data_IF_254482634802
#
_entry.id   IF_254482634802
#
_cell.length_a   1.000
_cell.length_b   1.000
_cell.length_c   1.000
_cell.angle_alpha   90.00
_cell.angle_beta   90.00
_cell.angle_gamma   90.00
#
_symmetry.space_group_name_H-M   'P 1'
#
loop_
_entity.id
_entity.type
_entity.pdbx_description
1 polymer ?
#
# COMPACT_ATOMS: atom_id res chain seq x y z
N UNK A 1 -37.90 -11.13 59.68
CA UNK A 1 -39.04 -12.01 58.43
C UNK A 1 -38.68 -11.80 56.95
N UNK A 2 -37.80 -11.49 56.40
CA UNK A 2 -38.03 -11.07 54.77
C UNK A 2 -38.27 -11.84 53.79
N UNK A 3 -39.35 -12.70 53.11
CA UNK A 3 -39.18 -13.34 52.44
C UNK A 3 -38.49 -13.36 51.17
N UNK A 4 -37.64 -14.04 50.42
CA UNK A 4 -36.95 -13.92 49.05
C UNK A 4 -37.59 -14.97 48.32
N UNK A 5 -38.12 -13.98 47.49
CA UNK A 5 -39.24 -14.17 46.06
C UNK A 5 -37.65 -14.63 44.81
N UNK A 6 -38.23 -15.77 44.22
CA UNK A 6 -37.13 -16.41 43.36
C UNK A 6 -37.60 -15.19 42.11
N UNK A 7 -36.09 -14.78 41.39
CA UNK A 7 -36.50 -14.38 40.02
C UNK A 7 -37.08 -15.21 39.21
N UNK A 8 -37.84 -14.71 38.27
CA UNK A 8 -38.68 -15.71 36.79
C UNK A 8 -37.51 -16.42 36.07
N UNK A 9 -38.04 -17.45 35.67
CA UNK A 9 -37.23 -18.38 34.75
C UNK A 9 -37.85 -17.62 33.27
N UNK A 10 -36.67 -17.65 32.24
CA UNK A 10 -37.19 -17.04 30.70
C UNK A 10 -36.91 -18.54 30.36
N UNK A 11 -37.77 -19.28 29.85
CA UNK A 11 -37.81 -20.28 28.90
C UNK A 11 -37.67 -19.78 27.26
N UNK A 12 -36.25 -19.73 27.33
CA UNK A 12 -35.98 -20.07 26.08
C UNK A 12 -36.65 -20.68 24.98
N UNK A 13 -37.44 -20.58 24.22
CA UNK A 13 -38.12 -21.66 23.23
C UNK A 13 -38.63 -20.95 22.18
N UNK A 14 -37.84 -19.45 21.56
CA UNK A 14 -38.47 -19.11 20.32
C UNK A 14 -37.49 -19.79 19.42
N UNK A 15 -38.08 -20.96 18.64
CA UNK A 15 -37.29 -21.11 17.30
C UNK A 15 -37.83 -20.15 16.31
N UNK A 16 -36.65 -19.17 15.76
CA UNK A 16 -36.91 -18.37 14.99
C UNK A 16 -36.46 -18.84 13.65
N UNK A 17 -37.47 -19.70 12.81
CA UNK A 17 -37.24 -20.17 11.55
C UNK A 17 -37.18 -18.85 10.52
N UNK A 18 -35.71 -18.35 10.42
CA UNK A 18 -35.32 -17.39 9.69
C UNK A 18 -34.94 -18.29 8.40
N UNK A 19 -36.50 -17.78 7.46
CA UNK A 19 -36.57 -18.54 5.40
C UNK A 19 -35.29 -17.64 5.52
N UNK A 20 -34.56 -18.57 4.58
CA UNK A 20 -33.06 -18.38 3.83
C UNK A 20 -32.87 -17.33 2.87
N UNK A 21 -31.97 -16.72 2.73
CA UNK A 21 -31.29 -15.25 2.12
C UNK A 21 -31.61 -15.35 0.56
N UNK A 22 -32.13 -16.18 -0.02
CA UNK A 22 -32.37 -16.74 -1.48
C UNK A 22 -34.05 -16.48 -1.68
N UNK A 23 -34.75 -16.66 -0.64
CA UNK A 23 -36.40 -16.33 -0.85
C UNK A 23 -36.90 -14.82 -0.80
N UNK A 24 -36.25 -14.19 -0.91
CA UNK A 24 -36.09 -12.69 -0.67
C UNK A 24 -36.21 -11.85 -1.99
N UNK A 25 -35.42 -12.26 -3.03
CA UNK A 25 -34.97 -11.51 -4.20
C UNK A 25 -35.96 -11.66 -5.59
N UNK A 26 -37.02 -12.10 -4.84
CA UNK A 26 -38.20 -12.14 -6.04
C UNK A 26 -39.27 -12.06 -6.30
N UNK A 27 -39.90 -11.48 -5.21
CA UNK A 27 -40.56 -10.51 -5.09
C UNK A 27 -40.96 -9.24 -5.65
N UNK A 28 -41.49 -9.25 -6.74
CA UNK A 28 -41.33 -7.95 -7.57
C UNK A 28 -41.51 -6.60 -6.40
N UNK A 29 -41.33 -5.90 -6.41
CA UNK A 29 -41.84 -3.94 -6.33
C UNK A 29 -43.02 -3.85 -6.17
N UNK A 30 -43.99 -4.59 -6.96
CA UNK A 30 -45.59 -4.65 -7.48
C UNK A 30 -46.45 -5.29 -6.39
N UNK A 31 -45.64 -6.35 -5.93
CA UNK A 31 -46.22 -7.08 -4.73
C UNK A 31 -46.90 -6.46 -3.10
N UNK A 32 -45.39 -5.36 -3.08
CA UNK A 32 -45.62 -4.68 -1.63
C UNK A 32 -46.53 -3.45 -1.71
N UNK A 33 -46.94 -3.36 -3.02
CA UNK A 33 -47.87 -1.75 -2.99
C UNK A 33 -49.14 -2.22 -2.97
N UNK A 34 -49.44 -3.35 -2.52
CA UNK A 34 -51.34 -3.54 -3.30
C UNK A 34 -51.83 -2.89 -1.61
N UNK A 35 -51.44 -2.69 -0.79
CA UNK A 35 -52.21 -2.03 0.89
C UNK A 35 -52.06 -0.87 0.40
N UNK A 36 -51.43 0.12 -0.16
CA UNK A 36 -50.60 1.12 0.07
C UNK A 36 -51.67 2.09 -1.18
N UNK A 37 -52.28 3.30 -0.23
CA UNK A 37 -53.59 3.84 -1.11
C UNK A 37 -52.81 4.79 -2.29
N UNK A 38 -53.41 4.84 -3.55
CA UNK A 38 -52.48 5.27 -4.70
C UNK A 38 -51.89 6.88 -4.39
N UNK A 39 -52.34 7.70 -3.47
CA UNK A 39 -52.15 8.83 -3.24
C UNK A 39 -50.44 8.93 -2.40
N UNK A 40 -50.21 8.02 -1.91
CA UNK A 40 -48.92 7.68 -1.13
C UNK A 40 -47.88 7.11 -2.14
N UNK A 41 -48.06 6.43 -2.80
CA UNK A 41 -47.50 6.03 -4.24
C UNK A 41 -46.86 6.86 -4.80
N UNK A 42 -47.93 7.84 -5.27
CA UNK A 42 -47.86 8.85 -5.88
C UNK A 42 -46.98 10.03 -5.37
N UNK A 43 -46.93 10.33 -4.37
CA UNK A 43 -46.13 11.51 -3.76
C UNK A 43 -44.70 10.72 -3.54
N UNK A 44 -44.72 9.26 -3.34
CA UNK A 44 -43.11 8.56 -2.62
C UNK A 44 -42.73 8.45 -4.23
N UNK A 45 -43.27 8.63 -5.48
CA UNK A 45 -42.47 8.25 -6.83
C UNK A 45 -42.05 9.96 -6.80
N UNK A 46 -42.81 10.68 -6.93
CA UNK A 46 -42.45 12.35 -6.76
C UNK A 46 -41.60 12.53 -6.03
N UNK A 47 -40.77 12.02 -4.80
CA UNK A 47 -40.30 12.68 -4.24
C UNK A 47 -38.50 11.59 -4.51
N UNK A 48 -38.98 10.28 -4.96
CA UNK A 48 -38.03 9.65 -5.66
C UNK A 48 -37.41 10.29 -7.00
N UNK A 49 -37.99 10.92 -7.96
CA UNK A 49 -37.51 11.96 -8.86
C UNK A 49 -37.71 12.59 -8.32
N UNK A 50 -37.79 13.79 -7.33
CA UNK A 50 -36.71 14.91 -6.70
C UNK A 50 -35.89 15.16 -6.33
N UNK A 51 -35.36 13.73 -5.79
CA UNK A 51 -34.11 13.22 -5.35
C UNK A 51 -33.45 12.82 -6.21
N UNK A 52 -33.40 12.33 -7.35
CA UNK A 52 -32.57 12.42 -8.95
C UNK A 52 -32.48 13.26 -9.28
N UNK A 53 -33.66 14.62 -9.51
CA UNK A 53 -32.96 15.45 -9.99
C UNK A 53 -32.23 16.57 -9.25
N UNK A 54 -32.31 16.44 -8.04
CA UNK A 54 -31.15 17.38 -6.75
C UNK A 54 -29.97 16.44 -7.20
N UNK A 55 -29.97 15.24 -7.20
CA UNK A 55 -28.26 14.85 -7.44
C UNK A 55 -27.70 15.15 -8.89
N UNK A 56 -29.02 15.35 -10.01
CA UNK A 56 -28.33 16.21 -10.96
C UNK A 56 -28.27 17.35 -11.26
N UNK A 57 -28.71 17.94 -9.81
CA UNK A 57 -28.06 19.47 -10.30
C UNK A 57 -26.71 19.79 -10.14
N UNK A 58 -26.72 19.94 -11.47
CA UNK A 58 -25.11 20.62 -12.39
C UNK A 58 -25.04 21.91 -11.48
N UNK A 59 -25.94 22.43 -10.93
CA UNK A 59 -25.82 23.71 -10.06
C UNK A 59 -24.65 23.74 -9.24
N UNK A 60 -25.34 22.71 -8.11
CA UNK A 60 -24.95 22.49 -6.88
C UNK A 60 -23.22 22.15 -6.86
N UNK A 61 -23.08 20.96 -7.53
CA UNK A 61 -21.40 20.44 -8.35
C UNK A 61 -20.85 21.66 -8.36
N UNK A 62 -21.08 22.48 -9.82
CA UNK A 62 -20.57 23.79 -9.82
C UNK A 62 -20.28 24.95 -8.85
N UNK A 63 -20.74 24.68 -8.04
CA UNK A 63 -20.74 25.78 -6.70
C UNK A 63 -19.77 25.29 -5.99
N UNK A 64 -19.90 23.79 -5.68
CA UNK A 64 -18.98 22.98 -4.66
C UNK A 64 -17.67 23.19 -5.48
N UNK A 65 -17.53 22.91 -6.66
CA UNK A 65 -16.39 22.85 -7.53
C UNK A 65 -15.41 24.24 -7.30
N UNK A 66 -16.41 25.58 -7.75
CA UNK A 66 -16.06 26.86 -7.59
C UNK A 66 -15.39 27.06 -6.54
N UNK A 67 -16.41 26.70 -5.14
CA UNK A 67 -15.57 26.61 -3.99
C UNK A 67 -14.30 26.14 -3.68
N UNK A 68 -14.31 25.07 -3.98
CA UNK A 68 -12.88 23.94 -3.83
C UNK A 68 -11.87 24.57 -4.58
N UNK A 69 -12.04 25.18 -5.60
CA UNK A 69 -11.12 25.77 -6.48
C UNK A 69 -10.60 26.64 -5.38
N UNK A 70 -11.11 27.92 -4.59
CA UNK A 70 -11.39 29.15 -3.97
C UNK A 70 -10.64 29.04 -2.94
N UNK A 71 -10.61 28.31 -2.27
CA UNK A 71 -9.80 27.74 -1.16
C UNK A 71 -8.84 26.64 -1.76
N UNK A 72 -8.58 26.28 -2.47
CA UNK A 72 -7.18 25.73 -2.89
C UNK A 72 -6.53 26.97 -3.39
N UNK A 73 -6.14 28.03 -3.95
CA UNK A 73 -5.97 28.88 -4.49
C UNK A 73 -5.56 29.88 -2.98
N UNK A 74 -6.72 30.03 -2.05
CA UNK A 74 -6.04 31.18 -1.21
C UNK A 74 -4.77 30.41 -0.10
N UNK A 75 -5.61 29.11 -0.36
CA UNK A 75 -4.09 27.97 0.94
C UNK A 75 -2.82 28.34 -0.31
N UNK A 76 -2.52 27.87 -1.22
CA UNK A 76 -1.55 28.49 -2.44
C UNK A 76 -0.99 29.70 -2.16
N UNK A 77 -1.75 30.58 -1.99
CA UNK A 77 -0.90 32.08 -2.22
C UNK A 77 -0.48 32.17 -0.90
N UNK A 78 -1.28 31.39 0.26
CA UNK A 78 -0.67 31.93 1.61
C UNK A 78 0.39 31.09 1.95
N UNK A 79 0.46 29.65 1.11
CA UNK A 79 1.48 29.37 1.02
C UNK A 79 2.99 29.76 0.34
N UNK A 80 3.19 30.61 -0.56
CA UNK A 80 3.52 31.55 -1.71
C UNK A 80 4.01 32.44 -0.87
N UNK A 81 3.57 32.90 -0.01
CA UNK A 81 3.70 34.27 0.60
C UNK A 81 4.79 34.18 1.74
N UNK A 82 4.54 32.92 2.00
CA UNK A 82 5.98 32.69 3.03
C UNK A 82 6.84 31.54 2.21
N UNK A 83 7.83 32.28 1.97
CA UNK A 83 8.91 31.43 1.51
C UNK A 83 9.16 30.14 1.85
N UNK A 84 8.62 29.22 2.06
CA UNK A 84 8.66 27.61 2.16
C UNK A 84 9.07 26.81 0.88
N UNK A 85 10.16 26.63 1.14
CA UNK A 85 10.57 25.90 -0.34
C UNK A 85 9.69 24.86 -0.65
N UNK A 86 9.16 24.74 -2.31
CA UNK A 86 8.15 24.10 -2.72
C UNK A 86 8.21 22.67 -2.57
N UNK A 87 9.92 22.11 -2.33
CA UNK A 87 10.14 21.12 -2.06
C UNK A 87 9.95 20.53 -1.03
N UNK A 88 9.67 21.28 0.51
CA UNK A 88 9.52 20.60 1.45
C UNK A 88 7.94 20.27 1.62
N UNK A 89 6.82 21.16 0.84
CA UNK A 89 5.68 20.63 0.59
C UNK A 89 5.64 19.11 -0.17
N UNK A 90 5.98 18.86 -1.02
CA UNK A 90 6.13 17.68 -1.80
C UNK A 90 6.26 16.05 -0.58
N UNK A 91 7.20 16.38 -0.07
CA UNK A 91 7.71 15.38 1.32
C UNK A 91 6.37 15.50 2.50
N UNK A 92 5.73 16.15 2.65
CA UNK A 92 4.05 16.21 3.43
C UNK A 92 3.65 15.86 2.24
N UNK A 93 3.33 15.53 1.36
CA UNK A 93 2.18 14.41 0.36
C UNK A 93 1.60 15.43 -0.45
N UNK A 94 1.51 16.97 -0.34
CA UNK A 94 0.78 17.71 -1.13
C UNK A 94 1.18 18.22 -2.83
N UNK A 95 -0.08 17.24 -3.59
CA UNK A 95 -0.05 18.04 -5.09
C UNK A 95 -0.58 18.94 -5.46
N UNK A 96 0.54 19.60 -5.79
CA UNK A 96 0.40 20.85 -6.50
C UNK A 96 -0.26 21.15 -7.95
N UNK A 97 -1.49 21.36 -8.71
CA UNK A 97 -1.75 21.30 -10.14
C UNK A 97 -0.92 22.31 -10.95
N UNK A 98 -0.43 21.15 -12.54
CA UNK A 98 0.84 21.23 -12.93
C UNK A 98 0.73 22.66 -13.66
N UNK A 99 -0.91 23.42 -13.96
CA UNK A 99 -1.15 24.67 -14.39
C UNK A 99 -0.87 25.98 -13.57
N UNK A 100 -0.04 25.71 -12.37
CA UNK A 100 0.55 27.16 -11.97
C UNK A 100 2.07 26.94 -11.94
N UNK A 101 2.95 26.19 -12.45
CA UNK A 101 4.48 26.21 -12.46
C UNK A 101 5.24 26.60 -13.71
N UNK A 102 4.14 26.71 -14.60
CA UNK A 102 4.64 27.42 -15.96
C UNK A 102 4.90 29.15 -16.16
N UNK A 103 5.71 29.58 -15.08
CA UNK A 103 6.22 30.89 -15.65
C UNK A 103 7.55 30.95 -15.92
N UNK A 104 8.45 29.93 -14.84
CA UNK A 104 9.99 29.63 -15.40
C UNK A 104 10.52 28.71 -15.77
N UNK A 105 10.33 27.74 -16.74
CA UNK A 105 11.14 27.01 -16.97
C UNK A 105 11.70 27.20 -18.41
N UNK A 106 12.82 27.58 -18.54
CA UNK A 106 13.82 27.43 -19.80
C UNK A 106 13.84 25.79 -19.98
N UNK A 107 14.33 25.52 -21.32
CA UNK A 107 14.07 24.35 -21.71
C UNK A 107 14.94 23.62 -21.41
N UNK A 108 14.54 22.40 -20.71
CA UNK A 108 15.69 21.11 -20.57
C UNK A 108 14.77 19.89 -21.12
N UNK A 109 14.58 19.28 -22.47
CA UNK A 109 13.67 18.28 -23.03
C UNK A 109 13.98 17.31 -21.86
N UNK A 110 13.15 16.57 -21.28
CA UNK A 110 13.29 15.33 -20.60
C UNK A 110 11.76 14.89 -21.17
N UNK A 111 12.23 13.49 -22.13
CA UNK A 111 11.18 13.27 -22.50
C UNK A 111 10.57 11.73 -21.62
N UNK A 112 9.80 12.51 -20.59
CA UNK A 112 8.83 11.27 -19.55
C UNK A 112 7.48 11.50 -20.00
N UNK A 113 7.19 10.52 -21.05
CA UNK A 113 5.44 10.31 -21.13
C UNK A 113 4.85 9.74 -19.56
N UNK A 114 4.64 10.58 -18.90
CA UNK A 114 3.18 10.49 -17.61
C UNK A 114 2.37 9.18 -18.28
N UNK A 115 2.88 8.39 -17.59
CA UNK A 115 1.93 7.33 -16.91
C UNK A 115 2.21 6.40 -16.08
N UNK A 116 1.99 7.03 -14.56
CA UNK A 116 2.26 6.60 -13.51
C UNK A 116 1.84 5.94 -12.04
N UNK A 117 1.10 5.21 -12.24
CA UNK A 117 0.37 4.61 -11.12
C UNK A 117 -0.34 3.51 -10.80
N UNK A 118 -0.54 2.77 -12.13
CA UNK A 118 -0.23 1.19 -12.35
C UNK A 118 0.34 0.57 -11.96
N UNK A 119 1.85 1.01 -12.93
CA UNK A 119 3.18 0.53 -12.81
C UNK A 119 3.61 0.55 -11.63
N UNK A 120 3.41 1.37 -10.30
CA UNK A 120 3.99 1.58 -9.05
C UNK A 120 3.10 1.05 -8.28
N UNK A 121 2.29 0.37 -8.43
CA UNK A 121 1.01 -0.53 -7.86
C UNK A 121 1.81 -1.77 -8.18
N UNK A 122 1.84 -2.06 -9.30
CA UNK A 122 2.07 -3.59 -9.46
C UNK A 122 3.77 -3.83 -8.78
N UNK A 123 5.06 -2.98 -9.08
CA UNK A 123 5.93 -2.78 -8.76
C UNK A 123 6.23 -3.35 -7.09
N UNK A 124 5.09 -2.63 -6.61
CA UNK A 124 4.99 -2.36 -4.86
C UNK A 124 4.50 -3.62 -4.41
N UNK A 125 3.32 -4.69 -5.50
CA UNK A 125 3.24 -5.82 -5.02
C UNK A 125 4.26 -7.46 -5.07
N UNK A 126 5.45 -7.14 -6.03
CA UNK A 126 6.52 -7.43 -6.32
C UNK A 126 7.56 -7.62 -5.14
N UNK A 127 7.33 -6.65 -4.60
CA UNK A 127 8.49 -6.00 -3.76
C UNK A 127 7.48 -6.92 -2.61
N UNK A 128 6.47 -6.47 -2.11
CA UNK A 128 5.90 -7.09 -1.28
C UNK A 128 5.69 -8.74 -1.12
N UNK A 129 5.37 -9.33 -2.28
CA UNK A 129 5.70 -10.70 -2.52
C UNK A 129 7.17 -11.67 -2.31
N UNK A 130 8.14 -10.76 -2.14
CA UNK A 130 9.48 -10.84 -1.83
C UNK A 130 10.10 -10.84 -0.55
N UNK A 131 9.38 -10.07 0.39
CA UNK A 131 9.28 -9.66 1.47
C UNK A 131 9.09 -10.73 2.22
N UNK A 132 7.60 -11.73 1.90
CA UNK A 132 7.22 -12.56 2.58
C UNK A 132 7.93 -14.33 2.36
N UNK A 133 8.54 -14.06 0.94
CA UNK A 133 9.65 -15.19 0.99
C UNK A 133 10.65 -14.72 2.02
N UNK A 134 10.43 -15.55 2.73
CA UNK A 134 12.10 -15.82 3.56
C UNK A 134 12.77 -16.41 2.36
N UNK A 135 14.01 -15.37 3.29
CA UNK A 135 14.93 -15.57 2.04
C UNK A 135 15.89 -16.93 3.23
N UNK A 136 15.74 -17.96 2.33
CA UNK A 136 16.44 -19.42 2.78
C UNK A 136 18.04 -19.18 2.80
N UNK A 137 18.51 -18.26 2.15
CA UNK A 137 20.13 -17.94 2.54
C UNK A 137 20.35 -16.63 3.36
N UNK A 138 19.46 -16.14 4.47
CA UNK A 138 19.89 -15.63 5.16
C UNK A 138 19.82 -16.54 6.27
N UNK A 139 21.36 -16.82 6.04
CA UNK A 139 21.71 -17.63 7.38
C UNK A 139 21.20 -17.48 9.03
N UNK A 140 20.35 -17.57 9.22
CA UNK A 140 19.97 -17.89 10.52
C UNK A 140 21.51 -18.01 11.26
N UNK A 141 21.50 -17.14 12.29
CA UNK A 141 23.14 -16.80 13.30
C UNK A 141 24.04 -17.63 13.09
N UNK A 142 24.51 -17.46 11.72
CA UNK A 142 25.87 -18.22 12.12
C UNK A 142 27.28 -16.74 12.42
N UNK A 143 26.87 -15.70 12.17
CA UNK A 143 28.06 -14.62 12.71
C UNK A 143 27.36 -13.10 13.58
N UNK A 144 26.02 -13.95 14.75
CA UNK A 144 25.70 -12.69 15.39
C UNK A 144 26.77 -12.64 16.98
N UNK A 145 27.58 -13.56 16.68
CA UNK A 145 28.71 -13.64 18.36
C UNK A 145 29.67 -12.14 17.84
N UNK A 146 30.28 -12.10 16.59
CA UNK A 146 31.12 -11.14 16.08
C UNK A 146 30.70 -9.56 15.39
N UNK A 147 29.63 -9.46 15.31
CA UNK A 147 29.39 -7.99 14.97
C UNK A 147 29.72 -7.29 15.66
N UNK A 148 30.57 -6.46 15.93
CA UNK A 148 30.38 -4.84 16.79
C UNK A 148 28.91 -4.21 17.17
N UNK A 149 28.78 -4.47 17.76
CA UNK A 149 26.96 -3.02 18.09
C UNK A 149 27.35 -2.34 17.67
N UNK A 150 25.94 -1.53 17.02
CA UNK A 150 25.92 -0.43 16.24
C UNK A 150 25.57 0.96 17.28
N UNK A 151 25.72 1.74 16.98
CA UNK A 151 25.55 3.02 18.00
C UNK A 151 24.50 2.99 18.63
N UNK A 152 22.86 3.14 17.34
CA UNK A 152 21.93 2.98 18.04
C UNK A 152 21.67 1.88 18.92
N UNK A 153 22.26 0.50 19.14
CA UNK A 153 22.11 -0.70 19.83
C UNK A 153 23.15 0.27 21.39
N UNK A 154 24.00 0.78 21.27
CA UNK A 154 25.05 1.26 22.35
C UNK A 154 24.27 2.06 23.26
N UNK A 155 23.16 3.06 22.37
CA UNK A 155 22.61 4.32 23.13
C UNK A 155 21.19 3.77 23.56
N UNK A 156 21.02 2.71 23.49
CA UNK A 156 19.55 1.76 23.53
C UNK A 156 20.38 1.15 24.89
N UNK A 157 21.41 0.34 25.37
CA UNK A 157 22.12 0.04 26.28
C UNK A 157 22.61 1.24 27.15
N UNK A 158 22.53 2.37 27.05
CA UNK A 158 22.92 3.54 27.96
C UNK A 158 21.85 3.65 28.27
N UNK A 159 20.61 4.07 27.50
CA UNK A 159 19.11 4.53 28.10
C UNK A 159 18.50 3.92 29.05
N UNK A 160 18.90 2.29 28.84
CA UNK A 160 18.70 1.42 29.72
C UNK A 160 19.11 1.39 31.52
N UNK A 161 20.35 1.47 31.49
CA UNK A 161 21.69 1.77 32.71
C UNK A 161 20.58 3.15 32.88
N UNK A 162 20.55 4.57 32.54
CA UNK A 162 20.32 5.07 33.26
C UNK A 162 18.50 5.41 33.36
N UNK A 163 18.22 4.37 33.18
CA UNK A 163 16.76 4.65 33.35
C UNK A 163 15.75 5.34 32.57
N UNK A 164 15.95 5.72 31.51
CA UNK A 164 15.15 6.32 30.40
C UNK A 164 14.80 5.42 29.44
N UNK A 165 13.46 5.32 30.03
CA UNK A 165 12.69 4.03 29.05
C UNK A 165 12.26 4.28 27.76
N UNK A 166 11.97 5.73 27.88
CA UNK A 166 10.93 6.26 26.90
C UNK A 166 12.12 6.64 25.78
N UNK A 167 13.74 7.18 25.96
CA UNK A 167 14.32 7.25 24.97
C UNK A 167 14.73 5.74 24.34
N UNK A 168 14.76 4.71 25.37
CA UNK A 168 15.43 3.28 24.85
C UNK A 168 14.09 2.97 23.86
N UNK A 169 12.84 2.84 24.01
CA UNK A 169 12.01 2.85 22.95
C UNK A 169 11.88 3.46 22.02
N UNK A 170 11.96 4.97 21.85
CA UNK A 170 12.36 5.55 20.61
C UNK A 170 13.40 5.33 19.66
N UNK A 171 14.67 4.54 20.58
CA UNK A 171 15.74 4.26 19.94
C UNK A 171 15.59 2.67 19.29
N UNK A 172 14.78 1.99 20.05
CA UNK A 172 14.05 1.03 19.45
C UNK A 172 13.20 0.81 18.07
N UNK A 173 11.65 1.98 18.32
CA UNK A 173 11.39 2.07 17.50
C UNK A 173 12.44 2.54 15.76
N UNK A 174 13.12 3.24 16.03
CA UNK A 174 14.24 3.55 14.49
C UNK A 174 14.81 2.37 14.24
N UNK A 175 15.05 1.80 15.09
CA UNK A 175 16.05 0.59 14.75
C UNK A 175 15.07 -0.68 13.86
N UNK A 176 14.34 -1.00 14.24
CA UNK A 176 13.12 -1.51 13.67
C UNK A 176 12.63 -0.63 12.14
N UNK A 177 12.50 0.24 12.08
CA UNK A 177 12.28 1.11 10.81
C UNK A 177 13.85 0.96 9.65
N UNK A 178 14.89 1.16 10.44
CA UNK A 178 16.36 0.64 9.58
C UNK A 178 16.42 -0.44 9.05
N UNK A 179 16.06 -1.65 9.94
CA UNK A 179 15.62 -3.20 9.70
C UNK A 179 15.03 -2.99 8.67
N UNK A 180 13.93 -2.59 8.54
CA UNK A 180 12.75 -2.88 7.59
C UNK A 180 13.08 -2.10 6.35
N UNK A 181 14.27 -0.98 6.25
CA UNK A 181 14.32 -0.08 5.14
C UNK A 181 15.26 -1.24 4.62
N UNK A 182 16.40 -1.62 5.22
CA UNK A 182 17.13 -2.36 4.65
C UNK A 182 16.31 -3.84 3.69
N UNK A 183 15.63 -4.68 4.38
CA UNK A 183 14.91 -5.77 3.75
C UNK A 183 14.01 -5.09 2.49
N UNK A 184 13.71 -4.19 2.70
CA UNK A 184 12.88 -3.17 1.40
C UNK A 184 13.91 -2.86 0.32
N UNK A 185 15.29 -2.71 0.65
CA UNK A 185 16.26 -2.50 -0.54
C UNK A 185 16.75 -3.85 -0.88
N UNK A 186 17.02 -4.63 0.01
CA UNK A 186 17.46 -6.18 -0.17
C UNK A 186 16.26 -6.83 -1.39
N UNK A 187 14.83 -6.48 -1.44
CA UNK A 187 13.94 -7.37 -1.71
C UNK A 187 13.71 -6.58 -3.54
N UNK A 188 13.89 -5.44 -3.65
CA UNK A 188 14.43 -4.80 -4.57
C UNK A 188 15.76 -4.80 -5.48
N UNK A 189 17.04 -5.32 -4.55
CA UNK A 189 17.86 -5.90 -5.24
C UNK A 189 17.99 -7.14 -6.20
N UNK A 190 16.69 -7.99 -5.20
CA UNK A 190 16.60 -9.49 -6.02
C UNK A 190 15.48 -9.35 -6.99
N UNK A 191 14.33 -8.17 -7.55
CA UNK A 191 13.48 -7.70 -8.01
C UNK A 191 14.95 -7.83 -9.53
N UNK A 192 15.38 -6.79 -9.17
CA UNK A 192 16.26 -6.08 -10.22
C UNK A 192 17.54 -7.46 -10.78
N UNK A 193 17.83 -8.26 -9.94
CA UNK A 193 18.17 -9.00 -10.26
C UNK A 193 17.46 -10.31 -11.23
N UNK A 194 16.78 -10.63 -10.94
CA UNK A 194 15.27 -11.80 -11.61
C UNK A 194 15.46 -11.14 -12.79
N UNK A 195 15.13 -9.70 -12.45
CA UNK A 195 14.63 -9.02 -14.59
C UNK A 195 15.97 -8.71 -14.95
N UNK A 196 17.51 -8.39 -14.57
CA UNK A 196 17.89 -8.75 -15.71
C UNK A 196 18.34 -10.08 -15.50
N UNK A 197 18.31 -10.94 -14.98
CA UNK A 197 18.42 -12.56 -15.59
C UNK A 197 17.78 -13.07 -16.88
N UNK A 198 15.92 -12.33 -16.56
CA UNK A 198 15.69 -12.72 -17.52
C UNK A 198 15.48 -11.78 -18.66
N UNK A 199 16.51 -10.98 -19.13
CA UNK A 199 16.88 -9.74 -20.10
C UNK A 199 17.92 -10.38 -20.66
N UNK A 200 18.84 -11.10 -20.07
CA UNK A 200 19.77 -11.80 -20.50
C UNK A 200 19.64 -12.34 -22.28
N UNK A 201 19.88 -11.87 -23.04
CA UNK A 201 19.49 -12.85 -24.15
C UNK A 201 19.80 -14.35 -24.36
N UNK A 202 19.15 -15.45 -24.46
CA UNK A 202 19.49 -16.67 -24.86
C UNK A 202 21.06 -16.84 -25.48
N UNK A 203 21.34 -16.46 -25.86
CA UNK A 203 23.06 -16.55 -26.30
C UNK A 203 23.91 -16.48 -25.92
N UNK A 204 23.53 -15.51 -24.68
CA UNK A 204 24.47 -15.25 -23.61
C UNK A 204 24.08 -15.98 -22.46
N UNK A 205 23.18 -16.33 -22.22
CA UNK A 205 22.51 -17.78 -21.46
C UNK A 205 23.69 -19.16 -21.66
N UNK A 206 23.93 -19.16 -22.93
CA UNK A 206 24.47 -20.11 -23.71
C UNK A 206 26.08 -20.02 -23.26
N UNK A 207 26.54 -18.94 -23.37
CA UNK A 207 28.41 -18.85 -23.55
C UNK A 207 28.25 -18.86 -21.61
N UNK A 208 27.70 -18.27 -20.90
CA UNK A 208 27.88 -18.35 -19.55
C UNK A 208 27.91 -20.24 -18.85
N UNK A 209 27.89 -20.90 -19.71
CA UNK A 209 27.52 -22.18 -19.25
C UNK A 209 29.04 -23.06 -19.00
N UNK A 210 29.98 -22.79 -19.66
CA UNK A 210 31.53 -23.22 -19.75
C UNK A 210 31.93 -22.63 -18.43
N UNK A 211 31.33 -23.35 -17.64
CA UNK A 211 32.39 -22.91 -16.44
C UNK A 211 34.05 -24.05 -16.25
N UNK A 212 34.84 -23.08 -17.12
CA UNK A 212 35.83 -23.83 -17.43
C UNK A 212 36.62 -24.32 -16.64
N UNK A 213 36.08 -24.77 -14.77
CA UNK A 213 36.92 -25.55 -13.71
C UNK A 213 36.33 -26.86 -13.70
N UNK A 214 34.91 -27.29 -14.93
CA UNK A 214 34.96 -28.88 -14.73
C UNK A 214 36.22 -29.49 -16.30
N UNK A 215 37.34 -30.25 -15.43
CA UNK A 215 38.04 -30.79 -16.27
C UNK A 215 38.23 -31.22 -17.54
N UNK A 216 38.80 -30.18 -18.00
CA UNK A 216 39.27 -30.38 -19.65
C UNK A 216 40.32 -30.61 -19.87
N UNK A 217 41.26 -30.66 -18.21
CA UNK A 217 42.58 -30.84 -17.93
C UNK A 217 43.45 -32.54 -18.11
N UNK A 218 42.58 -33.84 -18.20
CA UNK A 218 42.87 -35.15 -18.37
C UNK A 218 42.72 -35.30 -20.00
N UNK A 219 42.13 -34.84 -20.25
CA UNK A 219 42.23 -35.25 -21.80
C UNK A 219 42.93 -34.83 -22.44
N UNK A 220 43.88 -33.77 -22.19
CA UNK A 220 45.28 -33.08 -22.51
C UNK A 220 46.65 -34.64 -22.22
N UNK A 221 46.29 -35.09 -21.59
CA UNK A 221 47.54 -35.94 -20.81
C UNK A 221 47.67 -37.55 -21.47
N UNK A 222 46.02 -37.54 -21.80
CA UNK A 222 45.70 -38.68 -22.53
C UNK A 222 46.40 -38.97 -24.09
N UNK A 223 46.15 -37.53 -24.44
CA UNK A 223 46.55 -37.34 -26.19
C UNK A 223 48.24 -37.76 -26.27
N UNK A 224 48.56 -37.32 -24.90
CA UNK A 224 50.24 -37.47 -25.23
C UNK A 224 51.17 -38.18 -24.89
N UNK A 225 50.37 -39.46 -24.42
CA UNK A 225 50.53 -41.01 -23.90
C UNK A 225 51.22 -41.71 -25.22
N UNK A 226 50.74 -41.45 -26.51
CA UNK A 226 51.37 -42.35 -27.98
C UNK A 226 52.47 -41.46 -28.69
N UNK A 227 53.78 -41.54 -27.58
CA UNK A 227 54.74 -41.38 -28.55
C UNK A 227 56.17 -42.30 -27.58
#
# INVERSE_FOLDING_TARGET
>A
MYSSVPPPTHSNNCKSDNPSVEEVTNRTDRDLLKNVPERIQLKFAQLQQRRKDWKNDKGDQRRTDKLKKKITRDVVNQLQNNDVDVNTLKDVGVTIPAAICNRNKKTVQSNESHQPIKNDAIKWQQIKERLKAENPYIEENVDRQYKAKTKIETDIDEAIEAGDYDRAENLSSQISNLQFATEITNAIRRLKYETSLQNIPTEKKRKRRNLYWTFESKQRWETKGNM
#
